data_IF_970895779987
#
_entry.id   IF_970895779987
#
_cell.length_a   1.000
_cell.length_b   1.000
_cell.length_c   1.000
_cell.angle_alpha   90.00
_cell.angle_beta   90.00
_cell.angle_gamma   90.00
#
_symmetry.space_group_name_H-M   'P 1'
#
loop_
_entity.id
_entity.type
_entity.pdbx_description
1 polymer ?
#
# COMPACT_ATOMS: atom_id res chain seq x y z
N UNK A 1 -34.78 -0.82 -33.55
CA UNK A 1 -34.04 -0.84 -32.32
C UNK A 1 -33.31 -1.66 -31.62
N UNK A 2 -31.90 -1.30 -32.24
CA UNK A 2 -30.95 -2.74 -31.69
C UNK A 2 -31.27 -2.14 -30.54
N UNK A 3 -31.64 -3.48 -29.58
CA UNK A 3 -31.11 -4.04 -28.68
C UNK A 3 -29.82 -4.08 -28.31
N UNK A 4 -28.48 -3.69 -28.50
CA UNK A 4 -27.32 -3.93 -28.11
C UNK A 4 -26.99 -4.81 -27.02
N UNK A 5 -26.47 -5.37 -27.00
CA UNK A 5 -26.40 -6.87 -25.94
C UNK A 5 -25.49 -6.48 -25.15
N UNK A 6 -26.53 -6.02 -23.98
CA UNK A 6 -25.88 -5.82 -22.65
C UNK A 6 -24.97 -6.86 -22.30
N UNK A 7 -23.41 -6.93 -22.14
CA UNK A 7 -22.59 -7.69 -22.21
C UNK A 7 -22.66 -7.91 -20.47
N UNK A 8 -23.16 -8.14 -19.62
CA UNK A 8 -22.76 -8.24 -19.16
C UNK A 8 -21.79 -9.71 -18.57
N UNK A 9 -20.45 -9.19 -17.81
CA UNK A 9 -19.37 -10.35 -17.25
C UNK A 9 -19.46 -10.54 -15.81
N UNK A 10 -19.94 -12.09 -15.45
CA UNK A 10 -19.65 -12.56 -14.53
C UNK A 10 -19.01 -13.86 -14.11
N UNK A 11 -18.19 -13.36 -13.00
CA UNK A 11 -17.07 -14.13 -12.17
C UNK A 11 -17.66 -14.47 -10.87
N UNK A 12 -17.68 -15.36 -10.79
CA UNK A 12 -18.09 -15.72 -9.43
C UNK A 12 -16.50 -16.68 -9.02
N UNK A 13 -16.61 -16.93 -7.71
CA UNK A 13 -14.89 -17.96 -7.34
C UNK A 13 -14.72 -18.11 -5.54
N UNK A 14 -14.41 -20.03 -5.86
CA UNK A 14 -14.60 -20.09 -4.47
C UNK A 14 -12.88 -20.70 -4.07
N UNK A 15 -12.43 -20.35 -3.53
CA UNK A 15 -11.01 -20.99 -2.75
C UNK A 15 -11.39 -21.47 -1.48
N UNK A 16 -10.29 -22.92 -1.45
CA UNK A 16 -10.16 -22.78 -0.10
C UNK A 16 -8.97 -23.09 0.01
N UNK A 17 -8.45 -22.30 1.17
CA UNK A 17 -6.89 -22.84 1.29
C UNK A 17 -6.65 -23.38 2.63
N UNK A 18 -5.51 -23.64 3.21
CA UNK A 18 -5.01 -24.87 4.00
C UNK A 18 -3.68 -24.38 4.55
N UNK A 19 -3.07 -23.82 5.61
CA UNK A 19 -1.84 -23.71 5.94
C UNK A 19 -1.45 -24.38 7.26
N UNK A 20 -0.33 -24.91 7.20
CA UNK A 20 0.56 -25.65 8.17
C UNK A 20 1.55 -24.91 7.95
N UNK A 21 2.29 -24.67 9.56
CA UNK A 21 3.83 -24.58 9.46
C UNK A 21 4.28 -24.76 10.78
N UNK A 22 5.56 -25.18 11.11
CA UNK A 22 6.36 -25.19 12.48
C UNK A 22 7.28 -24.39 12.57
N UNK A 23 7.54 -23.83 13.63
CA UNK A 23 8.51 -23.18 14.37
C UNK A 23 9.05 -23.70 14.83
N UNK A 24 10.68 -24.01 15.10
CA UNK A 24 11.58 -24.23 16.13
C UNK A 24 12.57 -23.37 16.59
N UNK A 25 12.74 -22.61 17.10
CA UNK A 25 13.65 -21.80 17.88
C UNK A 25 14.56 -22.76 18.90
N UNK A 26 15.68 -22.92 18.67
CA UNK A 26 16.90 -23.39 18.86
C UNK A 26 17.02 -22.58 20.41
N UNK A 27 16.90 -22.92 21.71
CA UNK A 27 17.46 -22.28 22.76
C UNK A 27 19.20 -22.47 22.84
N UNK A 28 19.30 -21.47 24.04
CA UNK A 28 21.10 -20.85 24.19
C UNK A 28 21.02 -21.32 25.96
N UNK A 29 22.17 -20.70 26.49
CA UNK A 29 22.23 -21.05 27.75
C UNK A 29 21.35 -20.44 28.95
N UNK A 30 20.71 -19.15 28.05
CA UNK A 30 19.58 -18.05 28.29
C UNK A 30 17.94 -18.11 28.22
N UNK A 31 17.70 -18.44 26.94
CA UNK A 31 16.53 -18.80 26.27
C UNK A 31 16.55 -20.74 26.07
N UNK A 32 15.49 -21.18 26.64
CA UNK A 32 15.15 -22.55 26.67
C UNK A 32 14.35 -22.62 25.05
N UNK A 33 14.60 -23.84 24.82
CA UNK A 33 14.22 -24.47 23.72
C UNK A 33 12.63 -24.16 23.06
N UNK A 34 12.13 -23.83 22.29
CA UNK A 34 10.64 -23.48 22.01
C UNK A 34 9.90 -23.89 21.05
N UNK A 35 9.06 -25.32 20.46
CA UNK A 35 8.72 -25.06 19.03
C UNK A 35 7.04 -24.78 19.19
N UNK A 36 6.71 -24.98 18.21
CA UNK A 36 5.30 -24.32 17.75
C UNK A 36 4.39 -24.96 16.57
N UNK A 37 3.28 -25.11 16.30
CA UNK A 37 2.96 -25.85 15.33
C UNK A 37 1.24 -24.72 14.85
N UNK A 38 1.36 -24.40 13.82
CA UNK A 38 0.00 -23.44 13.58
C UNK A 38 -0.81 -24.72 12.20
N UNK A 39 -2.06 -24.51 12.12
CA UNK A 39 -3.33 -25.07 11.44
C UNK A 39 -3.76 -24.06 10.91
N UNK A 40 -4.13 -23.93 10.15
CA UNK A 40 -5.83 -23.03 9.86
C UNK A 40 -5.82 -23.26 8.03
N UNK A 41 -7.72 -23.21 8.44
CA UNK A 41 -7.95 -23.08 6.97
C UNK A 41 -8.69 -22.06 7.14
N UNK A 42 -9.24 -21.63 5.76
CA UNK A 42 -10.31 -20.76 5.28
C UNK A 42 -10.66 -20.98 3.72
N UNK A 43 -11.80 -20.16 3.37
CA UNK A 43 -12.69 -19.91 2.16
C UNK A 43 -12.81 -18.97 1.84
N UNK A 44 -12.27 -18.75 1.05
CA UNK A 44 -12.05 -17.56 -0.06
C UNK A 44 -13.06 -17.33 -1.28
N UNK A 45 -14.48 -16.50 -0.87
CA UNK A 45 -15.44 -16.61 -2.11
C UNK A 45 -14.42 -14.92 -2.69
N UNK A 46 -14.96 -15.00 -4.05
CA UNK A 46 -14.90 -13.85 -5.01
C UNK A 46 -16.02 -13.78 -6.08
N UNK A 47 -16.54 -12.41 -5.84
CA UNK A 47 -17.51 -12.08 -6.86
C UNK A 47 -17.07 -10.81 -8.13
N UNK A 48 -17.04 -10.76 -8.99
CA UNK A 48 -17.31 -9.96 -10.13
C UNK A 48 -18.10 -9.68 -10.98
N UNK A 49 -19.01 -8.62 -10.96
CA UNK A 49 -20.41 -8.29 -11.47
C UNK A 49 -19.80 -7.42 -12.41
N UNK A 50 -19.89 -6.90 -13.79
CA UNK A 50 -19.31 -5.96 -14.91
C UNK A 50 -20.67 -5.89 -16.29
N UNK A 51 -21.29 -4.46 -15.62
CA UNK A 51 -22.92 -4.06 -16.27
C UNK A 51 -22.48 -3.13 -17.27
N UNK A 52 -22.46 -3.13 -18.64
CA UNK A 52 -22.21 -2.22 -19.55
C UNK A 52 -23.95 -1.34 -20.10
N UNK A 53 -24.09 -0.52 -19.50
CA UNK A 53 -25.38 0.19 -19.13
C UNK A 53 -25.42 0.42 -20.82
N UNK A 54 -24.80 1.47 -20.97
CA UNK A 54 -24.59 1.66 -22.18
C UNK A 54 -23.63 2.44 -22.91
N UNK A 55 -23.33 2.19 -24.02
CA UNK A 55 -22.11 2.89 -24.96
C UNK A 55 -20.85 3.53 -24.16
N UNK A 56 -21.29 4.51 -22.92
CA UNK A 56 -20.35 5.18 -21.80
C UNK A 56 -20.50 4.92 -20.59
N UNK A 57 -21.54 4.41 -20.22
CA UNK A 57 -21.88 3.74 -18.55
C UNK A 57 -21.49 2.64 -18.48
N UNK A 58 -20.44 2.15 -17.79
CA UNK A 58 -20.61 1.01 -17.29
C UNK A 58 -20.36 0.91 -15.89
N UNK A 59 -20.92 0.00 -15.06
CA UNK A 59 -20.56 -0.58 -13.46
C UNK A 59 -20.54 -1.99 -12.89
N UNK A 60 -19.53 -1.88 -12.41
CA UNK A 60 -18.76 -2.72 -11.86
C UNK A 60 -18.63 -3.12 -10.34
N UNK A 61 -19.06 -4.01 -10.07
CA UNK A 61 -19.15 -4.33 -8.18
C UNK A 61 -17.97 -6.04 -8.42
N UNK A 62 -17.25 -5.60 -7.18
CA UNK A 62 -16.44 -6.77 -6.51
C UNK A 62 -16.33 -7.01 -5.26
N UNK A 63 -16.40 -8.13 -4.93
CA UNK A 63 -16.47 -8.84 -3.77
C UNK A 63 -15.02 -9.78 -3.25
N UNK A 64 -14.67 -9.86 -2.16
CA UNK A 64 -13.47 -10.47 -2.38
C UNK A 64 -13.32 -10.42 -1.02
N UNK A 65 -12.88 -12.34 -0.14
CA UNK A 65 -12.05 -12.27 1.26
C UNK A 65 -10.76 -12.30 0.70
N UNK A 66 -9.66 -11.89 1.74
CA UNK A 66 -8.19 -12.07 1.51
C UNK A 66 -7.95 -12.76 3.07
N UNK A 67 -6.59 -12.99 2.94
CA UNK A 67 -5.49 -13.43 3.98
C UNK A 67 -4.74 -12.28 3.92
N UNK A 68 -4.25 -12.08 4.83
CA UNK A 68 -2.77 -11.72 4.91
C UNK A 68 -2.38 -12.26 6.29
N UNK A 69 -0.86 -12.48 5.92
CA UNK A 69 0.02 -13.41 7.12
C UNK A 69 1.09 -13.20 7.20
N UNK A 70 1.14 -12.82 8.49
CA UNK A 70 2.48 -12.11 9.23
C UNK A 70 3.33 -12.57 8.44
N UNK A 71 4.40 -12.03 7.33
CA UNK A 71 5.95 -12.28 7.54
C UNK A 71 6.33 -12.61 8.36
N UNK A 72 7.43 -13.45 8.15
CA UNK A 72 8.31 -14.70 8.98
C UNK A 72 9.73 -13.73 10.20
N UNK A 73 9.67 -12.83 9.55
CA UNK A 73 10.58 -11.87 10.30
C UNK A 73 9.38 -11.50 11.95
N UNK A 74 8.28 -11.12 11.44
CA UNK A 74 7.16 -10.71 12.22
C UNK A 74 6.94 -11.36 13.32
N UNK A 75 7.15 -12.64 13.48
CA UNK A 75 6.97 -14.31 14.28
C UNK A 75 8.76 -14.49 14.83
N UNK A 76 9.39 -13.83 14.18
CA UNK A 76 10.76 -14.10 15.37
C UNK A 76 11.13 -13.31 16.59
N UNK A 77 11.32 -13.70 17.57
CA UNK A 77 11.09 -13.56 19.36
C UNK A 77 12.46 -13.03 19.49
N UNK A 78 13.76 -12.94 18.57
CA UNK A 78 14.81 -12.55 19.11
C UNK A 78 14.20 -10.94 18.80
N UNK A 79 15.40 -10.03 20.28
CA UNK A 79 15.19 -8.67 20.66
C UNK A 79 16.46 -8.50 19.68
N UNK A 80 15.97 -7.53 18.60
CA UNK A 80 17.38 -6.70 18.10
C UNK A 80 17.21 -5.33 18.91
N UNK A 81 18.67 -4.98 19.22
CA UNK A 81 18.72 -3.64 19.92
C UNK A 81 18.75 -2.54 19.51
N UNK A 82 17.63 -1.93 19.41
CA UNK A 82 18.32 -0.54 18.05
C UNK A 82 18.44 0.62 18.94
N UNK A 83 18.32 1.06 20.20
CA UNK A 83 18.77 1.64 20.75
C UNK A 83 19.38 0.84 22.40
N UNK A 84 20.13 2.26 23.35
CA UNK A 84 20.21 1.41 25.05
C UNK A 84 18.98 1.49 25.71
N UNK A 85 17.53 2.03 25.05
CA UNK A 85 16.36 2.20 25.74
C UNK A 85 15.23 1.41 24.83
N UNK A 86 15.65 1.21 23.66
CA UNK A 86 14.44 0.33 22.00
C UNK A 86 15.02 -1.04 22.01
N UNK A 87 13.96 -1.64 21.87
CA UNK A 87 14.05 -2.91 21.31
C UNK A 87 13.12 -2.79 20.12
N UNK A 88 13.76 -4.74 19.29
CA UNK A 88 12.47 -4.67 18.49
C UNK A 88 12.62 -5.94 18.32
N UNK A 89 11.14 -6.62 18.31
CA UNK A 89 10.98 -8.26 18.19
C UNK A 89 9.79 -8.75 17.94
N UNK A 90 9.67 -9.78 16.78
CA UNK A 90 8.35 -10.41 16.20
C UNK A 90 7.92 -10.82 17.37
N UNK A 91 6.90 -11.67 17.31
CA UNK A 91 5.56 -12.25 18.02
C UNK A 91 5.22 -13.28 17.54
N UNK A 92 5.63 -14.51 18.06
CA UNK A 92 5.06 -16.14 17.24
C UNK A 92 3.93 -16.27 17.29
N UNK A 93 3.19 -15.47 18.23
CA UNK A 93 1.86 -15.81 18.10
C UNK A 93 0.53 -15.25 17.68
N UNK A 94 1.65 -14.25 16.43
CA UNK A 94 0.52 -13.24 15.52
C UNK A 94 -0.22 -14.64 14.47
N UNK A 95 -1.51 -13.94 14.59
CA UNK A 95 -2.96 -14.68 13.63
C UNK A 95 -2.84 -14.44 12.18
N UNK A 96 -2.92 -14.64 10.69
CA UNK A 96 -3.22 -14.08 9.81
C UNK A 96 -4.84 -13.28 10.21
N UNK A 97 -4.66 -12.18 9.64
CA UNK A 97 -5.52 -11.21 9.54
C UNK A 97 -6.49 -11.45 8.06
N UNK A 98 -7.83 -11.32 8.57
CA UNK A 98 -9.24 -11.76 7.11
C UNK A 98 -9.09 -10.42 6.83
N UNK A 99 -9.14 -10.27 5.30
CA UNK A 99 -10.27 -8.83 4.87
C UNK A 99 -11.05 -8.94 4.17
N UNK A 100 -12.65 -8.96 4.54
CA UNK A 100 -13.70 -8.59 3.26
C UNK A 100 -13.47 -7.31 2.71
N UNK A 101 -13.02 -7.48 1.36
CA UNK A 101 -13.37 -6.11 0.40
C UNK A 101 -14.49 -5.76 -0.69
N UNK A 102 -15.27 -4.63 -0.51
CA UNK A 102 -16.64 -4.61 -1.26
C UNK A 102 -16.03 -3.63 -2.22
N UNK A 103 -16.53 -3.09 -3.45
CA UNK A 103 -16.08 -2.00 -4.22
C UNK A 103 -17.51 -1.85 -5.19
N UNK A 104 -18.18 -1.06 -5.20
CA UNK A 104 -18.46 -0.53 -6.40
C UNK A 104 -18.02 0.88 -7.46
N UNK A 105 -17.85 0.59 -8.79
CA UNK A 105 -17.43 1.43 -9.89
C UNK A 105 -18.56 1.98 -11.03
N UNK A 106 -18.35 3.17 -10.84
CA UNK A 106 -19.31 3.58 -12.12
C UNK A 106 -17.90 4.07 -13.37
N UNK A 107 -18.34 3.82 -14.55
CA UNK A 107 -17.46 4.49 -15.34
C UNK A 107 -17.96 4.93 -16.12
N UNK A 108 -17.54 6.17 -16.19
CA UNK A 108 -18.43 7.21 -17.80
C UNK A 108 -17.10 7.75 -18.96
N UNK A 109 -17.62 6.93 -20.30
CA UNK A 109 -16.57 7.19 -21.11
C UNK A 109 -15.45 6.89 -21.43
N UNK A 110 -14.91 5.68 -20.26
CA UNK A 110 -13.63 5.39 -20.02
C UNK A 110 -12.82 6.53 -19.34
N UNK A 111 -13.74 7.59 -19.37
CA UNK A 111 -12.82 9.24 -18.61
C UNK A 111 -13.01 9.81 -16.78
N UNK A 112 -13.96 9.10 -16.80
CA UNK A 112 -14.40 9.03 -15.32
C UNK A 112 -14.35 7.83 -14.57
N UNK A 113 -13.61 7.77 -13.35
CA UNK A 113 -14.27 6.48 -12.74
C UNK A 113 -14.60 6.92 -10.88
N UNK A 114 -15.75 7.01 -11.22
CA UNK A 114 -16.42 6.98 -9.30
C UNK A 114 -16.20 5.85 -8.69
N UNK A 115 -15.20 5.66 -7.64
CA UNK A 115 -15.62 4.23 -6.96
C UNK A 115 -15.94 4.68 -5.52
N UNK A 116 -16.91 3.43 -4.79
CA UNK A 116 -16.94 3.44 -3.09
C UNK A 116 -16.44 2.56 -2.65
N UNK A 117 -15.71 1.89 -1.55
CA UNK A 117 -15.27 1.14 -1.28
C UNK A 117 -15.50 0.93 0.21
N UNK A 118 -15.38 -0.35 0.89
CA UNK A 118 -15.42 -0.80 1.87
C UNK A 118 -14.54 -1.81 2.02
N UNK A 119 -14.08 -1.84 3.17
CA UNK A 119 -13.02 -2.88 3.60
C UNK A 119 -12.92 -3.11 5.10
N UNK A 120 -13.10 -4.54 5.76
CA UNK A 120 -13.17 -5.08 7.01
C UNK A 120 -12.10 -5.65 7.02
N UNK A 121 -11.66 -5.61 8.04
CA UNK A 121 -10.18 -6.59 8.52
C UNK A 121 -10.34 -6.73 9.87
N UNK A 122 -10.79 -8.88 9.95
CA UNK A 122 -10.54 -8.64 11.29
C UNK A 122 -9.46 -9.33 11.95
N UNK A 123 -8.87 -9.56 13.11
CA UNK A 123 -7.28 -9.96 13.59
C UNK A 123 -6.69 -9.33 13.19
N UNK A 124 -6.52 -7.90 13.00
CA UNK A 124 -5.94 -6.73 12.57
C UNK A 124 -4.66 -6.92 13.33
N UNK A 125 -3.52 -6.89 12.77
CA UNK A 125 -2.12 -6.92 13.11
C UNK A 125 -1.40 -5.61 12.99
N UNK A 126 -0.79 -4.60 13.77
CA UNK A 126 -0.30 -3.70 13.77
C UNK A 126 0.92 -3.53 14.63
N UNK A 127 1.78 -3.04 13.92
CA UNK A 127 2.89 -2.48 15.20
C UNK A 127 2.70 -1.79 16.43
N UNK A 128 2.57 -2.33 17.39
CA UNK A 128 2.85 -1.66 18.74
C UNK A 128 4.12 -1.91 19.53
N UNK A 129 3.88 -0.45 20.49
CA UNK A 129 4.96 0.00 21.38
C UNK A 129 4.25 -0.85 22.48
N UNK A 130 5.15 -1.63 23.42
CA UNK A 130 5.02 -1.90 24.90
C UNK A 130 6.35 -1.45 25.97
N UNK A 131 5.58 -0.98 26.86
CA UNK A 131 7.05 -1.30 27.98
C UNK A 131 7.32 -2.57 28.66
N UNK A 132 8.82 -2.57 28.57
CA UNK A 132 8.92 -4.09 29.31
C UNK A 132 8.89 -3.37 30.67
N UNK A 133 8.02 -3.85 31.52
CA UNK A 133 8.18 -3.80 32.65
C UNK A 133 9.31 -4.44 33.43
N UNK A 134 9.86 -5.61 33.30
CA UNK A 134 10.86 -6.39 34.20
C UNK A 134 11.80 -5.70 33.46
N UNK A 135 12.33 -4.70 32.86
CA UNK A 135 13.63 -4.48 32.47
C UNK A 135 13.63 -2.64 32.59
N UNK A 136 12.40 -2.36 33.04
CA UNK A 136 12.21 -0.97 33.08
C UNK A 136 11.97 -0.60 34.31
N UNK A 137 12.62 0.82 35.13
CA UNK A 137 12.49 1.40 36.56
C UNK A 137 12.15 2.58 36.37
N UNK A 138 12.05 2.89 37.59
CA UNK A 138 12.00 4.67 38.10
C UNK A 138 11.93 5.25 37.16
N UNK A 139 13.71 5.32 36.39
CA UNK A 139 14.13 6.37 35.78
C UNK A 139 14.70 5.92 34.23
N UNK A 140 14.14 4.58 33.85
CA UNK A 140 14.15 3.92 32.74
C UNK A 140 13.32 3.29 32.17
N UNK A 141 12.48 3.78 31.01
CA UNK A 141 11.42 2.76 30.32
C UNK A 141 12.13 2.26 28.61
N UNK A 142 12.33 0.77 29.55
CA UNK A 142 12.29 0.28 28.20
C UNK A 142 11.52 -0.72 26.96
N UNK A 143 11.66 0.04 26.10
CA UNK A 143 10.46 0.10 24.77
C UNK A 143 10.58 -1.06 23.73
N UNK A 144 9.68 -1.87 23.81
CA UNK A 144 9.94 -3.00 23.01
C UNK A 144 9.24 -2.47 21.72
N UNK A 145 9.16 -2.53 20.30
CA UNK A 145 8.69 -2.84 18.80
C UNK A 145 8.24 -3.89 18.98
N UNK A 146 7.13 -4.59 18.46
CA UNK A 146 6.58 -5.62 18.55
C UNK A 146 5.10 -5.62 17.31
N UNK A 147 4.78 -6.71 16.86
CA UNK A 147 3.69 -6.69 16.41
C UNK A 147 2.36 -7.45 17.03
N UNK A 148 1.31 -7.04 17.03
CA UNK A 148 0.41 -7.94 17.44
C UNK A 148 -1.15 -7.94 16.91
N UNK A 149 -1.99 -8.92 17.35
CA UNK A 149 -3.56 -8.58 16.60
C UNK A 149 -4.24 -7.84 17.26
N UNK A 150 -4.23 -6.39 17.25
CA UNK A 150 -5.05 -5.33 18.35
C UNK A 150 -6.44 -5.46 17.90
N UNK A 151 -6.96 -6.13 17.06
CA UNK A 151 -8.84 -6.46 16.92
C UNK A 151 -9.09 -6.26 15.59
N UNK A 152 -10.15 -5.06 15.15
CA UNK A 152 -10.52 -5.04 13.92
C UNK A 152 -10.01 -3.27 13.20
N UNK A 153 -9.93 -3.54 11.95
CA UNK A 153 -9.99 -2.09 11.31
C UNK A 153 -11.27 -2.33 10.02
N UNK A 154 -11.91 -0.61 9.58
CA UNK A 154 -12.93 -0.14 9.20
C UNK A 154 -12.17 0.43 8.02
N UNK A 155 -12.46 0.73 7.11
CA UNK A 155 -12.01 1.45 6.19
C UNK A 155 -13.62 1.34 4.88
N UNK A 156 -13.89 2.93 4.89
CA UNK A 156 -14.37 3.31 3.95
C UNK A 156 -13.52 4.32 2.65
N UNK A 157 -14.01 3.52 1.41
CA UNK A 157 -13.10 4.66 0.82
C UNK A 157 -14.25 5.05 -0.63
N UNK A 158 -13.51 6.22 -0.78
CA UNK A 158 -14.19 7.24 -2.25
C UNK A 158 -12.64 7.53 -3.23
N UNK A 159 -12.76 6.78 -4.36
CA UNK A 159 -11.32 6.73 -5.36
C UNK A 159 -12.40 7.76 -6.63
N UNK A 160 -12.04 8.43 -6.87
CA UNK A 160 -11.93 9.57 -8.01
C UNK A 160 -10.71 9.19 -8.98
N UNK A 161 -11.35 8.67 -10.64
CA UNK A 161 -10.14 8.58 -11.18
C UNK A 161 -10.84 9.39 -12.68
N UNK A 162 -9.98 10.59 -12.88
CA UNK A 162 -10.12 11.07 -13.92
C UNK A 162 -8.91 11.19 -15.13
N UNK A 163 -8.86 10.32 -16.44
CA UNK A 163 -8.21 10.31 -17.17
C UNK A 163 -8.69 10.66 -18.61
N UNK A 164 -7.98 11.60 -19.66
CA UNK A 164 -8.68 12.48 -20.53
C UNK A 164 -7.67 13.54 -21.36
N UNK A 165 -7.75 13.37 -22.42
CA UNK A 165 -6.79 14.35 -23.16
C UNK A 165 -7.90 15.34 -23.75
N UNK A 166 -7.37 16.42 -22.58
CA UNK A 166 -7.74 17.70 -23.09
C UNK A 166 -7.82 18.24 -24.24
N UNK A 167 -7.04 18.07 -24.82
CA UNK A 167 -6.49 18.73 -26.11
C UNK A 167 -5.36 17.46 -26.56
N UNK A 168 -5.05 17.57 -28.18
CA UNK A 168 -4.40 16.41 -28.98
C UNK A 168 -2.83 16.63 -28.28
N UNK A 169 -2.77 17.65 -27.40
CA UNK A 169 -1.19 17.63 -26.83
C UNK A 169 -0.77 17.56 -25.73
N UNK A 170 -2.10 17.45 -25.13
CA UNK A 170 -2.65 17.53 -23.25
C UNK A 170 -2.96 16.48 -22.95
N UNK A 171 -2.52 15.26 -21.97
CA UNK A 171 -3.01 14.32 -21.68
C UNK A 171 -2.79 14.85 -20.00
N UNK A 172 -4.44 14.59 -19.44
CA UNK A 172 -4.44 14.82 -17.66
C UNK A 172 -5.06 13.27 -16.92
N UNK A 173 -4.43 13.13 -16.11
CA UNK A 173 -4.39 11.89 -15.31
C UNK A 173 -5.02 12.30 -13.80
N UNK A 174 -5.75 12.29 -13.22
CA UNK A 174 -6.01 12.90 -11.74
C UNK A 174 -7.05 11.77 -11.21
N UNK A 175 -6.10 11.39 -9.77
CA UNK A 175 -6.77 10.54 -8.51
C UNK A 175 -6.76 11.06 -8.03
N UNK A 176 -7.99 10.89 -7.04
CA UNK A 176 -8.36 11.09 -5.58
C UNK A 176 -9.06 10.31 -4.85
N UNK A 177 -8.30 9.87 -3.82
CA UNK A 177 -8.88 8.71 -2.77
C UNK A 177 -8.79 9.48 -1.70
N UNK A 178 -10.33 9.37 -1.27
CA UNK A 178 -10.52 9.39 0.69
C UNK A 178 -10.48 8.17 0.93
N UNK A 179 -10.23 8.36 2.39
CA UNK A 179 -10.29 7.02 3.42
C UNK A 179 -10.65 7.42 4.67
N UNK A 180 -11.60 6.69 5.30
CA UNK A 180 -12.30 7.04 6.14
C UNK A 180 -11.88 5.87 7.35
N UNK A 181 -10.93 5.30 8.56
CA UNK A 181 -10.34 4.11 8.42
C UNK A 181 -11.14 4.61 9.89
N UNK A 182 -11.73 3.62 10.55
CA UNK A 182 -11.66 3.09 11.88
C UNK A 182 -11.33 1.94 12.43
N UNK A 183 -10.27 2.17 13.01
CA UNK A 183 -9.39 1.11 14.40
C UNK A 183 -10.17 0.72 15.76
N UNK A 184 -10.23 -0.29 15.66
CA UNK A 184 -10.59 -0.85 17.29
C UNK A 184 -10.26 -2.04 17.45
N UNK A 185 -9.62 -1.75 19.10
CA UNK A 185 -8.75 -2.74 19.31
C UNK A 185 -8.13 -2.73 20.61
N UNK A 186 -7.27 -3.32 21.18
CA UNK A 186 -6.79 -3.73 22.57
C UNK A 186 -5.30 -3.58 22.70
N UNK A 187 -4.43 -3.10 22.70
CA UNK A 187 -3.22 -2.95 23.52
C UNK A 187 -2.49 -3.32 24.53
N UNK A 188 -2.90 -2.32 25.48
CA UNK A 188 -2.46 -2.32 27.33
C UNK A 188 -4.26 -1.35 27.84
N UNK A 189 -5.13 -0.91 26.80
CA UNK A 189 -6.10 -0.53 26.96
C UNK A 189 -6.85 -0.30 25.76
N UNK A 190 -8.36 -0.73 25.65
CA UNK A 190 -8.74 -0.23 24.95
C UNK A 190 -8.67 0.92 23.95
N UNK A 191 -8.31 0.94 22.77
CA UNK A 191 -8.03 1.79 21.85
C UNK A 191 -8.90 2.40 20.19
N UNK A 192 -9.30 3.41 20.73
CA UNK A 192 -10.45 3.53 19.46
C UNK A 192 -9.83 4.83 18.37
N UNK A 193 -9.18 4.40 16.88
CA UNK A 193 -8.53 5.44 16.01
C UNK A 193 -9.62 5.84 15.02
N UNK A 194 -10.22 7.05 14.69
CA UNK A 194 -10.33 7.35 13.57
C UNK A 194 -10.07 8.40 12.91
N UNK A 195 -9.82 8.05 11.73
CA UNK A 195 -8.82 8.96 10.37
C UNK A 195 -9.35 8.92 9.48
N UNK A 196 -9.63 10.05 8.95
CA UNK A 196 -9.67 10.93 7.19
C UNK A 196 -8.61 11.42 7.18
N UNK A 197 -8.05 10.71 5.93
CA UNK A 197 -7.14 10.67 4.64
C UNK A 197 -7.56 11.38 3.60
N UNK A 198 -6.86 11.77 2.77
CA UNK A 198 -7.07 12.24 1.34
C UNK A 198 -5.73 11.90 0.47
N UNK A 199 -5.44 11.35 -0.35
CA UNK A 199 -4.24 11.38 -1.37
C UNK A 199 -5.20 11.95 -2.54
N UNK A 200 -4.20 12.97 -2.97
CA UNK A 200 -4.36 13.26 -4.53
C UNK A 200 -3.12 13.35 -4.93
N UNK A 201 -3.26 12.46 -6.80
CA UNK A 201 -1.97 12.47 -7.28
C UNK A 201 -2.60 12.82 -8.68
N UNK A 202 -1.66 13.85 -9.50
CA UNK A 202 -1.95 14.40 -10.76
C UNK A 202 -0.76 14.17 -11.50
N UNK A 203 -1.04 13.73 -12.80
CA UNK A 203 0.12 13.10 -13.87
C UNK A 203 -0.50 14.56 -15.29
N UNK A 204 -0.09 15.36 -15.92
CA UNK A 204 0.35 16.18 -16.69
C UNK A 204 1.43 15.53 -17.81
N UNK A 205 0.56 15.35 -18.75
CA UNK A 205 2.02 14.86 -20.19
C UNK A 205 1.52 16.03 -21.40
N UNK A 206 2.52 16.43 -21.95
CA UNK A 206 2.37 17.00 -23.05
C UNK A 206 3.43 16.88 -24.04
N UNK A 207 2.45 16.72 -25.21
CA UNK A 207 3.60 16.22 -26.52
C UNK A 207 3.42 17.14 -27.56
N UNK A 208 4.43 18.02 -27.58
CA UNK A 208 4.74 19.36 -28.11
C UNK A 208 5.07 18.79 -29.86
N UNK A 209 5.22 19.70 -30.72
CA UNK A 209 5.62 20.04 -31.63
C UNK A 209 6.95 19.62 -32.07
N UNK A 210 7.67 19.36 -32.83
CA UNK A 210 9.18 18.55 -33.45
C UNK A 210 9.58 17.14 -32.33
N UNK A 211 8.97 16.62 -31.64
CA UNK A 211 9.35 15.51 -30.71
C UNK A 211 9.99 16.03 -29.57
N UNK A 212 9.39 17.15 -28.75
CA UNK A 212 9.53 17.52 -27.39
C UNK A 212 8.22 17.17 -27.00
N UNK A 213 8.47 16.57 -25.33
CA UNK A 213 7.51 16.43 -24.44
C UNK A 213 8.02 17.03 -23.54
N UNK A 214 6.96 17.22 -22.37
CA UNK A 214 6.82 18.00 -21.24
C UNK A 214 5.83 16.85 -20.10
N UNK A 215 6.44 16.81 -18.62
CA UNK A 215 5.71 15.94 -18.07
C UNK A 215 5.39 16.73 -16.71
N UNK A 216 4.05 16.93 -16.00
CA UNK A 216 4.97 17.76 -14.57
C UNK A 216 3.76 16.58 -13.53
N UNK A 217 4.11 16.02 -12.87
CA UNK A 217 3.41 15.32 -11.88
C UNK A 217 3.88 15.88 -10.49
N UNK A 218 2.81 15.34 -9.81
CA UNK A 218 2.70 15.26 -8.06
C UNK A 218 2.01 14.50 -7.59
N UNK A 219 2.12 14.02 -6.34
CA UNK A 219 0.90 14.13 -5.24
C UNK A 219 0.95 14.45 -4.05
N UNK A 220 0.13 14.81 -3.45
CA UNK A 220 -0.53 15.32 -1.84
C UNK A 220 -1.07 14.55 -1.03
N UNK A 221 -0.52 14.15 0.41
CA UNK A 221 -1.16 13.37 1.28
C UNK A 221 -1.27 14.06 2.57
N UNK A 222 -2.85 14.07 3.17
CA UNK A 222 -2.98 14.51 4.06
C UNK A 222 -2.08 13.30 4.94
N UNK A 223 -2.81 14.19 6.55
CA UNK A 223 -1.92 13.63 7.82
C UNK A 223 -2.76 11.95 7.38
N UNK A 224 -1.81 11.00 7.57
CA UNK A 224 -2.31 9.69 7.77
C UNK A 224 -1.85 8.96 9.13
N UNK A 225 -2.85 7.33 9.30
CA UNK A 225 -1.82 7.00 10.58
C UNK A 225 -1.40 5.43 9.87
N UNK A 226 -0.29 5.56 9.82
CA UNK A 226 0.72 4.00 8.97
C UNK A 226 -0.14 3.15 10.53
N UNK A 227 0.34 2.82 11.73
CA UNK A 227 -0.28 1.92 12.64
C UNK A 227 -0.74 2.25 13.52
N UNK A 228 -1.22 1.66 14.37
CA UNK A 228 -2.13 1.99 15.42
C UNK A 228 -1.66 3.49 15.79
N UNK A 229 -0.57 3.32 16.76
CA UNK A 229 0.43 4.32 17.40
C UNK A 229 0.93 5.23 16.72
N UNK A 230 1.27 5.52 15.23
CA UNK A 230 1.94 5.91 14.49
C UNK A 230 1.12 6.86 13.86
N UNK A 231 1.43 8.32 13.66
CA UNK A 231 0.89 9.27 12.94
C UNK A 231 2.04 9.90 11.68
N UNK A 232 1.89 9.80 10.42
CA UNK A 232 2.62 10.89 9.60
C UNK A 232 1.67 12.55 9.37
N UNK A 233 2.56 13.22 9.37
CA UNK A 233 2.12 14.62 8.88
C UNK A 233 2.05 14.72 7.48
N UNK A 234 1.34 15.83 6.99
CA UNK A 234 0.94 15.86 5.57
C UNK A 234 2.56 15.95 4.77
N UNK A 235 2.33 14.95 3.49
CA UNK A 235 3.43 15.06 2.86
C UNK A 235 2.83 15.06 1.28
N UNK A 236 4.06 15.25 0.25
CA UNK A 236 3.92 15.47 -1.30
C UNK A 236 4.76 15.77 -2.12
N UNK A 237 4.96 15.26 -3.28
CA UNK A 237 6.10 15.50 -4.39
C UNK A 237 5.50 16.44 -5.19
N UNK A 238 6.18 17.68 -6.15
CA UNK A 238 5.99 17.99 -7.15
C UNK A 238 7.42 17.36 -8.15
N UNK A 239 7.39 16.67 -9.45
CA UNK A 239 8.28 16.49 -10.52
C UNK A 239 7.80 17.23 -11.31
N UNK A 240 8.76 17.56 -12.34
CA UNK A 240 8.82 17.73 -13.28
C UNK A 240 9.74 17.12 -14.65
N UNK A 241 9.44 16.70 -15.94
CA UNK A 241 10.65 16.56 -16.63
C UNK A 241 10.56 16.72 -18.29
N UNK A 242 11.25 17.39 -18.83
CA UNK A 242 11.36 17.22 -20.21
C UNK A 242 12.44 16.41 -21.39
N UNK A 243 11.36 16.42 -22.26
CA UNK A 243 11.92 14.77 -22.93
C UNK A 243 12.30 15.68 -24.85
N UNK A 244 12.81 15.06 -25.21
CA UNK A 244 12.93 15.40 -26.70
C UNK A 244 13.88 14.19 -27.68
N UNK A 245 12.79 13.58 -28.69
CA UNK A 245 13.08 12.94 -29.62
C UNK A 245 14.27 13.61 -30.27
N UNK A 246 15.41 12.41 -30.46
CA UNK A 246 16.35 12.89 -31.21
C UNK A 246 16.91 11.07 -32.36
N UNK A 247 18.01 11.53 -33.17
CA UNK A 247 18.19 10.56 -34.24
C UNK A 247 16.95 9.90 -35.12
N UNK A 248 16.52 11.03 -35.74
CA UNK A 248 15.18 10.64 -36.27
C UNK A 248 13.93 8.96 -35.46
N UNK A 249 13.98 9.74 -34.47
CA UNK A 249 12.96 9.10 -33.45
C UNK A 249 13.66 7.26 -32.66
N UNK A 250 14.65 7.47 -33.29
CA UNK A 250 15.70 5.97 -32.72
C UNK A 250 16.07 6.50 -31.25
N UNK A 251 16.77 7.88 -30.41
CA UNK A 251 16.89 8.32 -29.36
C UNK A 251 15.79 9.49 -28.62
N UNK A 252 16.20 9.11 -27.21
CA UNK A 252 15.48 10.20 -26.49
C UNK A 252 16.33 10.74 -25.67
N UNK A 253 16.68 11.59 -25.17
CA UNK A 253 17.13 12.90 -23.88
C UNK A 253 15.87 13.92 -23.09
N UNK A 254 16.29 12.74 -21.81
CA UNK A 254 15.13 13.49 -21.18
C UNK A 254 15.74 13.72 -19.72
N UNK A 255 15.66 15.48 -19.45
CA UNK A 255 15.88 15.92 -17.63
C UNK A 255 14.87 15.83 -16.95
N UNK A 256 14.94 15.59 -16.02
CA UNK A 256 14.08 15.66 -15.25
C UNK A 256 14.21 16.05 -13.34
N UNK A 257 13.76 16.54 -12.83
CA UNK A 257 13.61 17.41 -11.46
C UNK A 257 12.59 16.60 -10.87
N UNK A 258 12.96 15.75 -9.77
CA UNK A 258 12.56 15.37 -8.61
C UNK A 258 12.11 15.61 -7.83
N UNK A 259 10.73 16.27 -6.52
CA UNK A 259 10.20 16.81 -5.56
C UNK A 259 11.48 17.98 -5.56
N UNK A 260 10.44 19.05 -6.38
CA UNK A 260 10.90 20.22 -6.40
C UNK A 260 10.68 20.86 -5.47
N UNK A 261 9.47 20.94 -4.69
CA UNK A 261 8.86 21.73 -3.51
C UNK A 261 9.76 21.20 -1.98
N UNK A 262 10.73 19.81 -2.54
CA UNK A 262 11.33 19.27 -0.90
C UNK A 262 10.25 19.09 0.08
N UNK A 263 8.68 18.41 -0.53
CA UNK A 263 8.11 18.76 0.86
C UNK A 263 7.68 16.87 1.02
N UNK A 264 8.62 15.85 0.29
CA UNK A 264 8.90 14.48 0.15
C UNK A 264 9.79 14.07 1.94
N UNK A 265 8.50 14.43 2.78
CA UNK A 265 9.63 14.63 4.32
C UNK A 265 8.46 12.89 5.27
N UNK A 266 9.63 12.37 5.47
CA UNK A 266 8.74 11.00 6.31
C UNK A 266 8.92 11.69 8.19
N UNK A 267 8.07 12.41 8.06
CA UNK A 267 7.47 13.06 9.24
C UNK A 267 6.47 12.62 10.22
N UNK A 268 6.88 12.34 11.52
CA UNK A 268 5.54 11.97 12.43
C UNK A 268 5.62 12.03 13.87
N UNK A 269 4.88 11.30 14.12
CA UNK A 269 4.93 11.02 15.70
C UNK A 269 4.30 9.73 16.11
N UNK A 270 5.20 9.07 17.23
CA UNK A 270 4.23 7.83 17.91
C UNK A 270 3.78 8.39 19.31
N UNK A 271 2.73 7.24 19.71
CA UNK A 271 1.73 7.93 20.77
C UNK A 271 1.36 6.95 21.21
N UNK A 272 1.81 6.28 22.89
CA UNK A 272 1.55 4.93 24.03
C UNK A 272 1.98 5.66 24.93
N UNK A 273 0.84 4.57 25.87
CA UNK A 273 0.73 5.41 26.94
C UNK A 273 1.26 6.69 27.66
N UNK A 274 1.71 7.08 28.12
CA UNK A 274 2.62 8.36 28.41
C UNK A 274 3.63 9.06 27.17
N UNK A 275 3.72 8.39 26.72
CA UNK A 275 4.95 8.72 26.18
C UNK A 275 4.52 9.29 24.57
N UNK A 276 5.21 10.66 24.03
CA UNK A 276 4.73 11.02 22.84
C UNK A 276 6.35 11.04 21.74
N UNK A 277 6.39 10.55 20.81
CA UNK A 277 7.90 10.40 20.23
C UNK A 277 7.62 10.84 19.02
N UNK A 278 8.32 12.36 17.99
CA UNK A 278 8.04 12.77 17.15
C UNK A 278 9.35 12.44 16.18
N UNK A 279 9.08 11.87 15.47
CA UNK A 279 10.84 11.48 14.38
C UNK A 279 10.22 12.09 12.98
N UNK A 280 11.32 12.68 12.39
CA UNK A 280 11.97 13.17 11.36
C UNK A 280 13.09 12.38 10.06
N UNK A 281 12.85 11.77 9.42
CA UNK A 281 13.29 10.92 8.30
C UNK A 281 13.77 11.54 7.12
N UNK A 282 14.73 11.95 7.36
CA UNK A 282 15.09 13.12 5.06
C UNK A 282 15.78 12.42 4.62
N UNK A 283 15.57 12.37 3.54
CA UNK A 283 16.51 11.45 2.49
C UNK A 283 16.76 12.47 1.62
N UNK A 284 17.31 12.46 0.61
CA UNK A 284 17.48 13.08 -0.39
C UNK A 284 16.60 12.91 -1.79
N UNK A 285 15.84 13.58 -1.68
CA UNK A 285 14.44 13.51 -2.39
C UNK A 285 14.44 14.35 -3.29
N UNK A 286 15.14 14.93 -3.54
CA UNK A 286 15.06 16.17 -4.37
C UNK A 286 16.69 15.89 -5.52
N UNK A 287 16.28 14.81 -6.62
CA UNK A 287 17.11 14.29 -7.81
C UNK A 287 16.83 15.22 -8.80
N UNK A 288 18.26 16.07 -9.59
CA UNK A 288 18.07 15.89 -11.35
C UNK A 288 18.86 14.95 -11.87
N UNK A 289 18.20 14.11 -12.72
CA UNK A 289 18.60 13.10 -13.67
C UNK A 289 18.87 13.71 -15.15
N UNK A 290 19.50 13.32 -15.60
CA UNK A 290 19.93 13.30 -17.35
C UNK A 290 20.09 11.92 -17.71
N UNK A 291 18.85 11.05 -18.70
CA UNK A 291 19.04 10.03 -19.30
C UNK A 291 19.32 10.31 -20.85
N UNK A 292 19.71 9.29 -21.34
CA UNK A 292 19.94 9.17 -23.14
C UNK A 292 19.25 7.52 -23.20
N UNK A 293 18.52 7.53 -24.05
CA UNK A 293 18.00 5.85 -24.29
C UNK A 293 17.87 6.29 -25.93
N UNK A 294 18.89 4.83 -26.54
CA UNK A 294 18.56 4.93 -27.83
C UNK A 294 18.19 2.87 -27.91
N UNK A 295 17.24 2.86 -28.86
CA UNK A 295 16.56 1.77 -29.86
C UNK A 295 17.40 1.55 -30.82
N UNK A 296 18.25 0.28 -30.44
CA UNK A 296 18.75 0.00 -31.97
C UNK A 296 18.53 -2.02 -32.50
N UNK A 297 18.46 -2.49 -33.09
CA UNK A 297 18.08 -3.87 -33.93
C UNK A 297 16.43 -3.51 -34.18
N UNK A 298 16.01 -4.94 -34.32
CA UNK A 298 14.62 -5.22 -34.49
C UNK A 298 13.31 -5.15 -33.18
N UNK A 299 12.37 -5.00 -33.59
CA UNK A 299 12.06 -5.18 -32.21
C UNK A 299 11.47 -6.74 -31.98
N UNK A 300 12.00 -6.73 -31.09
CA UNK A 300 11.28 -8.43 -30.56
C UNK A 300 10.00 -8.27 -30.20
N UNK A 301 8.87 -9.14 -30.34
CA UNK A 301 7.88 -9.77 -29.90
C UNK A 301 8.13 -9.90 -28.29
N UNK A 302 7.71 -9.40 -27.36
CA UNK A 302 7.73 -9.77 -25.75
C UNK A 302 7.01 -10.72 -25.93
N UNK A 303 7.35 -11.89 -25.02
CA UNK A 303 6.93 -12.97 -24.48
C UNK A 303 6.05 -12.61 -23.01
N UNK A 304 4.55 -12.19 -22.91
CA UNK A 304 4.14 -12.42 -21.60
C UNK A 304 4.75 -13.43 -21.06
N UNK A 305 5.23 -12.98 -19.40
CA UNK A 305 5.43 -14.28 -18.69
C UNK A 305 4.73 -13.98 -17.67
N UNK A 306 3.86 -15.01 -17.48
CA UNK A 306 2.27 -14.83 -16.20
C UNK A 306 3.49 -15.00 -15.14
N UNK A 307 3.33 -14.06 -13.93
CA UNK A 307 4.04 -14.59 -12.72
C UNK A 307 3.30 -15.26 -11.86
N UNK A 308 4.27 -16.34 -11.27
CA UNK A 308 4.13 -18.21 -10.83
C UNK A 308 3.20 -17.49 -9.86
N UNK A 309 2.18 -18.18 -9.67
CA UNK A 309 1.24 -18.48 -7.69
C UNK A 309 2.40 -18.64 -6.73
N UNK A 310 3.23 -18.50 -6.58
CA UNK A 310 4.15 -17.98 -5.51
C UNK A 310 4.20 -16.83 -4.85
N UNK A 311 4.09 -15.94 -5.90
CA UNK A 311 4.31 -14.63 -4.91
C UNK A 311 4.03 -14.11 -3.85
N UNK A 312 3.15 -14.27 -3.37
CA UNK A 312 2.70 -14.27 -1.81
C UNK A 312 3.55 -14.61 -0.64
N UNK A 313 4.67 -15.96 -1.21
CA UNK A 313 5.16 -16.75 -0.45
C UNK A 313 6.72 -15.98 -0.63
N UNK A 314 6.57 -15.62 -1.57
CA UNK A 314 8.61 -15.25 -1.99
C UNK A 314 8.40 -13.97 -0.90
N UNK A 315 7.44 -12.75 -1.03
CA UNK A 315 7.31 -11.86 -0.41
C UNK A 315 7.19 -12.01 1.46
N UNK A 316 6.61 -13.06 1.50
CA UNK A 316 7.01 -13.46 3.37
C UNK A 316 8.41 -13.93 3.24
N UNK A 317 9.34 -14.16 2.37
CA UNK A 317 10.62 -14.29 3.08
C UNK A 317 11.55 -13.50 3.52
N UNK A 318 10.76 -12.24 2.90
CA UNK A 318 11.83 -10.92 3.31
C UNK A 318 12.83 -10.48 1.89
N UNK A 319 13.48 -9.74 1.66
CA UNK A 319 14.40 -9.76 0.64
C UNK A 319 15.58 -9.05 2.24
#
# INVERSE_FOLDING_TARGET
>A
TDRQAQLAQDLAGLRYEFTSYKAHQLGNTVVKDSAFKRNYGSIFPTAFVSYQADSNNSITFRLGKRIDRPPFQNLNPFLTTLNKYTFEGGNPFIKPQYTWNFALAHTYKQMLTNEISYSYRKDYFSQIFIIDSNRSNVNKNIIIYTRGNVGSFQNFGITETFQYPLTKWWNLTAVAVYNYKIIKGVVWAPIQAKVSQLNISINNQFQLKKGWSFELSGFYQTRSQIDLQEWLTPQGELNAGVAKQVLKKKGTVKLSIRDITWFQNYSGYSTFQNSYEPFTIKWDSRVVRLSFSWRFGKAMKAVSRSEGGASDEINRVGN
#
